data_IF_825225780656
#
_entry.id   IF_825225780656
#
_cell.length_a   1.000
_cell.length_b   1.000
_cell.length_c   1.000
_cell.angle_alpha   90.00
_cell.angle_beta   90.00
_cell.angle_gamma   90.00
#
_symmetry.space_group_name_H-M   'P 1'
#
loop_
_entity.id
_entity.type
_entity.pdbx_description
1 polymer ?
#
# COMPACT_ATOMS: atom_id res chain seq x y z
N UNK A 1 -2.77 -10.35 8.08
CA UNK A 1 -3.70 -9.81 7.34
C UNK A 1 -3.65 -9.14 7.07
N UNK A 2 -3.61 -8.78 5.41
CA UNK A 2 -3.91 -6.98 4.77
C UNK A 2 -5.72 -7.46 4.46
N UNK A 3 -6.60 -6.46 5.23
CA UNK A 3 -7.48 -6.05 4.74
C UNK A 3 -8.24 -4.61 4.30
N UNK A 4 -8.73 -4.97 2.90
CA UNK A 4 -8.69 -3.71 2.34
C UNK A 4 -10.60 -3.23 2.40
N UNK A 5 -10.67 -2.54 3.22
CA UNK A 5 -12.25 -2.36 3.14
C UNK A 5 -13.31 -1.36 3.25
N UNK A 6 -14.27 -1.40 2.67
CA UNK A 6 -15.37 0.12 2.28
C UNK A 6 -15.93 0.31 4.26
N UNK A 7 -15.67 1.26 4.46
CA UNK A 7 -16.46 1.47 5.62
C UNK A 7 -17.65 1.63 5.96
N UNK A 8 -18.49 1.86 4.66
CA UNK A 8 -19.82 1.97 4.54
C UNK A 8 -20.89 0.16 4.53
N UNK A 9 -19.61 -0.20 4.53
CA UNK A 9 -20.13 -1.76 4.58
C UNK A 9 -19.75 -2.66 5.19
N UNK A 10 -18.44 -2.31 5.77
CA UNK A 10 -17.72 -2.87 7.00
C UNK A 10 -17.13 -2.28 8.14
N UNK A 11 -17.32 -2.41 9.42
CA UNK A 11 -17.13 -1.83 10.67
C UNK A 11 -15.85 -2.30 10.91
N UNK A 12 -14.60 -2.27 10.17
CA UNK A 12 -13.47 -2.01 10.77
C UNK A 12 -12.64 -1.20 11.71
N UNK A 13 -13.12 0.26 12.06
CA UNK A 13 -12.57 1.81 11.89
C UNK A 13 -12.23 1.20 13.60
N UNK A 14 -12.52 0.38 14.60
CA UNK A 14 -12.37 0.42 16.15
C UNK A 14 -11.19 -0.55 16.28
N UNK A 15 -10.90 -1.20 14.97
CA UNK A 15 -9.75 -2.19 14.95
C UNK A 15 -8.17 -1.37 14.99
N UNK A 16 -7.33 -2.25 16.01
CA UNK A 16 -5.82 -1.43 16.01
C UNK A 16 -5.43 -1.53 14.18
N UNK A 17 -4.43 -0.44 14.09
CA UNK A 17 -3.72 -0.89 12.53
C UNK A 17 -5.10 -0.17 11.55
N UNK A 18 -5.92 0.50 11.95
CA UNK A 18 -6.86 0.52 10.86
C UNK A 18 -6.52 2.38 10.18
N UNK A 19 -6.19 2.13 9.05
CA UNK A 19 -5.59 3.45 7.86
C UNK A 19 -6.80 3.46 6.99
N UNK A 20 -6.48 5.15 7.18
CA UNK A 20 -7.07 5.77 5.97
C UNK A 20 -6.47 5.84 4.86
N UNK A 21 -6.81 5.32 3.58
CA UNK A 21 -6.17 5.54 2.29
C UNK A 21 -6.65 6.02 1.39
N UNK A 22 -7.92 6.57 1.73
CA UNK A 22 -8.87 7.32 0.66
C UNK A 22 -8.65 9.07 0.38
N UNK A 23 -8.91 9.57 -0.37
CA UNK A 23 -8.86 11.07 -1.04
C UNK A 23 -8.28 11.65 -0.04
N UNK A 24 -7.22 12.21 0.14
CA UNK A 24 -7.00 13.34 1.24
C UNK A 24 -5.32 12.93 1.87
N UNK A 25 -5.65 11.42 1.88
CA UNK A 25 -4.39 10.85 2.53
C UNK A 25 -3.55 10.89 1.96
N UNK A 26 -1.74 10.77 2.99
CA UNK A 26 -0.63 10.49 2.15
C UNK A 26 -0.56 9.28 0.49
N UNK A 27 -1.43 8.20 1.06
CA UNK A 27 -1.45 7.20 0.01
C UNK A 27 -2.46 7.25 -0.67
N UNK A 28 -3.39 8.18 -0.57
CA UNK A 28 -4.54 8.52 -1.44
C UNK A 28 -4.28 8.39 -2.79
N UNK A 29 -5.03 7.61 -3.80
CA UNK A 29 -5.18 7.70 -5.12
C UNK A 29 -5.26 8.95 -5.90
N UNK A 30 -4.79 9.81 -6.34
CA UNK A 30 -4.90 11.35 -7.20
C UNK A 30 -5.43 11.06 -8.09
N UNK A 31 -5.51 10.01 -9.11
CA UNK A 31 -6.22 9.67 -10.39
C UNK A 31 -7.36 9.31 -9.94
N UNK A 32 -8.75 9.61 -10.75
CA UNK A 32 -10.01 9.29 -10.45
C UNK A 32 -10.37 8.89 -11.88
N UNK A 33 -11.56 7.89 -12.22
CA UNK A 33 -12.12 7.76 -13.26
C UNK A 33 -13.58 8.32 -13.14
N UNK A 34 -13.91 9.01 -12.65
CA UNK A 34 -15.16 8.99 -12.72
C UNK A 34 -15.23 10.84 -12.83
N UNK A 35 -14.40 11.81 -13.31
CA UNK A 35 -14.66 13.26 -13.64
C UNK A 35 -14.42 13.82 -12.38
N UNK A 36 -14.56 13.55 -11.19
CA UNK A 36 -14.36 14.41 -10.00
C UNK A 36 -12.97 14.77 -10.06
N UNK A 37 -13.03 16.32 -9.70
CA UNK A 37 -11.99 16.93 -9.56
C UNK A 37 -11.48 16.97 -7.86
N UNK A 38 -10.52 16.14 -7.62
CA UNK A 38 -9.78 16.48 -6.74
C UNK A 38 -8.70 17.59 -6.30
N UNK A 39 -9.10 18.20 -4.44
CA UNK A 39 -7.85 19.59 -4.55
C UNK A 39 -6.73 19.01 -4.90
N UNK A 40 -6.16 18.11 -5.55
CA UNK A 40 -4.46 17.44 -5.52
C UNK A 40 -4.82 17.51 -6.84
N UNK A 41 -5.35 18.03 -8.08
CA UNK A 41 -5.48 18.19 -9.92
C UNK A 41 -4.93 16.71 -10.27
N UNK A 42 -6.07 15.77 -9.89
CA UNK A 42 -5.97 14.49 -10.20
C UNK A 42 -6.41 14.64 -12.17
N UNK A 43 -5.73 13.41 -12.53
CA UNK A 43 -5.67 12.94 -13.81
C UNK A 43 -6.98 12.17 -13.92
N UNK A 44 -7.80 12.70 -14.48
CA UNK A 44 -8.91 11.66 -15.12
C UNK A 44 -8.79 10.61 -15.94
N UNK A 45 -9.38 9.12 -15.33
CA UNK A 45 -9.15 8.20 -16.54
C UNK A 45 -10.55 8.04 -16.51
N UNK A 46 -10.60 6.84 -17.87
CA UNK A 46 -12.16 6.45 -18.23
C UNK A 46 -12.23 5.47 -17.61
N UNK A 47 -11.86 4.56 -17.08
CA UNK A 47 -12.19 3.44 -15.96
C UNK A 47 -11.30 3.22 -15.17
N UNK A 48 -11.79 2.72 -14.15
CA UNK A 48 -11.44 2.39 -12.67
C UNK A 48 -9.86 1.66 -12.71
N UNK A 49 -9.92 0.74 -13.49
CA UNK A 49 -8.58 -0.13 -13.94
C UNK A 49 -7.28 0.78 -14.16
N UNK A 50 -7.70 1.61 -14.90
CA UNK A 50 -6.79 2.61 -15.71
C UNK A 50 -6.19 3.64 -14.37
N UNK A 51 -7.14 4.12 -13.83
CA UNK A 51 -6.68 4.55 -12.55
C UNK A 51 -6.10 3.50 -11.19
N UNK A 52 -5.96 2.77 -11.15
CA UNK A 52 -5.41 2.04 -10.35
C UNK A 52 -3.99 1.75 -10.98
N UNK A 53 -4.13 1.45 -12.23
CA UNK A 53 -2.53 1.32 -13.07
C UNK A 53 -1.69 2.52 -12.92
N UNK A 54 -2.61 3.28 -13.03
CA UNK A 54 -1.77 4.96 -13.00
C UNK A 54 -1.31 5.14 -11.32
N UNK A 55 -2.12 4.84 -10.63
CA UNK A 55 -1.90 4.92 -9.09
C UNK A 55 -0.25 3.52 -8.54
N UNK A 56 -0.48 2.75 -9.63
CA UNK A 56 0.92 1.53 -9.41
C UNK A 56 1.57 2.13 -9.84
N UNK A 57 1.79 2.91 -11.35
CA UNK A 57 3.20 4.18 -11.51
C UNK A 57 3.10 4.74 -10.32
N UNK A 58 2.80 5.43 -10.20
CA UNK A 58 2.76 6.84 -9.49
C UNK A 58 3.21 6.26 -7.98
N UNK A 59 3.01 5.48 -7.25
CA UNK A 59 3.85 4.09 -5.83
C UNK A 59 4.76 4.38 -6.40
N UNK A 60 5.54 4.09 -7.58
CA UNK A 60 6.52 3.30 -7.54
C UNK A 60 7.72 4.73 -7.93
N UNK A 61 7.18 5.62 -8.72
CA UNK A 61 7.98 6.73 -8.66
C UNK A 61 8.24 7.83 -7.59
N UNK A 62 7.36 7.64 -6.35
CA UNK A 62 7.14 8.76 -5.27
C UNK A 62 7.60 7.64 -4.11
N UNK A 63 7.68 6.64 -3.68
CA UNK A 63 7.88 6.01 -2.48
C UNK A 63 9.59 6.10 -2.81
N UNK A 64 10.08 6.53 -1.60
CA UNK A 64 11.26 7.04 -1.34
C UNK A 64 11.97 8.37 -1.78
N UNK A 65 10.78 8.79 -2.32
CA UNK A 65 11.09 10.07 -2.83
C UNK A 65 10.47 10.97 -2.40
N UNK A 66 9.01 11.61 -2.01
CA UNK A 66 8.07 11.89 -1.01
C UNK A 66 8.18 11.05 -0.11
N UNK A 67 8.48 12.37 1.25
CA UNK A 67 8.82 11.97 2.33
C UNK A 67 7.39 11.34 3.02
N UNK A 68 5.83 12.34 2.86
CA UNK A 68 5.18 12.02 3.73
C UNK A 68 4.36 10.83 2.95
N UNK A 69 4.18 10.05 2.00
CA UNK A 69 4.06 9.11 0.87
C UNK A 69 4.81 7.90 1.62
N UNK A 70 6.25 7.81 1.49
CA UNK A 70 7.18 7.24 2.23
C UNK A 70 6.90 6.75 3.40
N UNK A 71 6.95 7.62 4.72
CA UNK A 71 6.53 7.38 6.08
C UNK A 71 5.18 6.74 6.31
N UNK A 72 4.52 7.38 5.72
CA UNK A 72 2.97 6.53 5.67
C UNK A 72 2.73 5.15 5.48
N UNK A 73 3.61 4.77 4.14
CA UNK A 73 3.32 3.53 3.66
C UNK A 73 4.63 2.30 4.84
N UNK A 74 5.65 3.26 5.24
CA UNK A 74 6.97 2.55 5.98
C UNK A 74 6.00 2.22 7.69
N UNK A 75 5.39 3.13 8.11
CA UNK A 75 4.54 2.72 8.92
C UNK A 75 3.46 1.58 8.90
N UNK A 76 3.08 1.59 8.17
CA UNK A 76 1.94 -0.03 7.95
C UNK A 76 2.65 -0.91 7.53
N UNK A 77 4.03 -0.97 7.16
CA UNK A 77 5.07 -2.11 6.92
C UNK A 77 4.94 -2.15 8.07
N UNK A 78 5.59 -1.63 9.04
CA UNK A 78 6.57 -2.30 10.31
C UNK A 78 5.52 -2.94 11.14
N UNK A 79 4.12 -2.14 11.40
CA UNK A 79 2.95 -3.49 11.57
C UNK A 79 3.09 -4.91 10.90
N UNK A 80 2.97 -4.19 9.69
CA UNK A 80 2.63 -5.50 8.76
C UNK A 80 3.42 -6.50 9.57
N UNK A 81 5.04 -6.19 9.09
CA UNK A 81 5.99 -7.24 9.31
C UNK A 81 6.44 -7.54 10.92
N UNK A 82 5.90 -7.47 11.48
CA UNK A 82 5.16 -7.66 13.13
C UNK A 82 4.51 -8.84 13.37
N UNK A 83 3.32 -9.10 11.76
CA UNK A 83 2.57 -10.12 12.39
C UNK A 83 1.17 -9.98 12.46
N UNK A 84 1.40 -8.87 12.38
CA UNK A 84 -0.31 -7.94 13.26
C UNK A 84 -1.29 -7.60 11.45
N UNK A 85 -2.79 -7.88 11.96
CA UNK A 85 -3.35 -7.66 11.12
C UNK A 85 -3.83 -5.95 10.46
N UNK A 86 -3.34 -5.87 9.54
CA UNK A 86 -3.49 -4.38 8.85
C UNK A 86 -5.27 -4.25 8.05
N UNK A 87 -5.84 -2.95 8.41
CA UNK A 87 -7.13 -2.27 8.11
C UNK A 87 -7.01 -1.19 6.90
N UNK A 88 -6.86 -1.31 5.76
CA UNK A 88 -6.83 -0.35 5.18
C UNK A 88 -8.26 0.03 4.65
N UNK A 89 -8.35 1.00 4.57
CA UNK A 89 -10.00 1.94 4.73
C UNK A 89 -10.25 2.46 3.21
N UNK A 90 -10.76 2.56 2.42
CA UNK A 90 -11.35 3.30 1.59
C UNK A 90 -12.64 3.12 1.35
N UNK A 91 -13.09 3.84 -0.06
CA UNK A 91 -14.70 3.59 -0.24
C UNK A 91 -14.86 2.77 -1.52
N UNK A 92 -14.04 2.30 -2.37
CA UNK A 92 -14.05 1.43 -3.68
C UNK A 92 -14.77 0.04 -3.61
N UNK A 93 -14.29 -0.53 -2.64
CA UNK A 93 -14.58 -2.39 -2.48
C UNK A 93 -15.86 -1.91 -2.26
N UNK A 94 -16.48 -3.11 -2.74
CA UNK A 94 -16.12 -4.57 -3.30
C UNK A 94 -15.47 -4.11 -4.78
N UNK A 95 -15.30 -3.22 -5.06
CA UNK A 95 -15.10 -2.84 -6.63
C UNK A 95 -13.46 -2.65 -6.16
N UNK A 96 -12.27 -2.85 -7.39
CA UNK A 96 -11.33 -2.63 -7.65
C UNK A 96 -10.78 -1.19 -6.80
N UNK A 97 -9.24 -1.08 -6.10
CA UNK A 97 -9.21 0.03 -5.64
C UNK A 97 -7.88 -0.05 -5.45
N UNK A 98 -6.99 1.65 -5.17
CA UNK A 98 -5.47 1.58 -5.08
C UNK A 98 -4.94 1.07 -3.78
N UNK A 99 -6.11 0.54 -2.55
CA UNK A 99 -5.61 -0.44 -1.60
C UNK A 99 -4.72 -1.78 -1.68
N UNK A 100 -5.60 -2.36 -3.07
CA UNK A 100 -5.17 -3.62 -3.25
C UNK A 100 -3.97 -3.64 -3.88
N UNK A 101 -3.10 -2.57 -4.28
CA UNK A 101 -1.52 -1.97 -4.84
C UNK A 101 -0.90 -1.84 -3.52
N UNK A 102 -1.45 -1.20 -2.67
CA UNK A 102 -0.98 -0.77 -1.46
C UNK A 102 -0.69 -2.30 -0.38
N UNK A 103 -1.33 -2.96 -0.50
CA UNK A 103 -1.50 -4.27 -0.38
C UNK A 103 -0.26 -5.38 -0.43
N UNK A 104 -0.40 -5.00 -1.98
CA UNK A 104 0.36 -5.81 -2.86
C UNK A 104 2.03 -5.43 -2.40
N UNK A 105 2.32 -4.09 -2.33
CA UNK A 105 3.20 -3.66 -2.32
C UNK A 105 3.77 -3.97 -0.93
N UNK A 106 3.39 -4.15 -0.18
CA UNK A 106 3.23 -4.56 1.43
C UNK A 106 4.27 -6.16 1.58
N UNK A 107 3.24 -6.87 1.15
CA UNK A 107 3.47 -8.07 0.27
C UNK A 107 4.85 -8.36 -0.09
N UNK A 108 5.44 -7.40 -1.04
CA UNK A 108 6.81 -7.59 -1.56
C UNK A 108 7.43 -7.38 -1.62
N UNK A 109 7.48 -6.24 -0.47
CA UNK A 109 8.74 -5.83 0.73
C UNK A 109 8.29 -7.04 1.52
N UNK A 110 8.10 -8.01 2.31
CA UNK A 110 8.16 -8.38 3.29
C UNK A 110 8.74 -9.54 2.37
N UNK A 111 8.47 -10.46 1.60
CA UNK A 111 9.14 -10.78 0.59
C UNK A 111 10.04 -10.58 0.34
N UNK A 112 10.83 -9.97 -0.54
CA UNK A 112 12.08 -8.99 -0.38
C UNK A 112 12.66 -9.21 0.25
N UNK A 113 13.00 -8.75 1.55
CA UNK A 113 14.00 -8.56 2.79
C UNK A 113 13.44 -10.03 3.49
N UNK A 114 12.83 -10.94 3.36
CA UNK A 114 13.18 -12.09 3.68
C UNK A 114 14.14 -13.17 2.99
N UNK A 115 14.25 -12.26 1.46
CA UNK A 115 14.96 -13.46 0.78
C UNK A 115 16.83 -12.98 0.65
N UNK A 116 16.39 -11.35 0.94
CA UNK A 116 17.56 -11.22 1.43
C UNK A 116 18.43 -11.41 3.09
N UNK A 117 17.00 -11.51 3.70
CA UNK A 117 18.24 -12.28 4.99
C UNK A 117 18.26 -13.43 4.82
N UNK A 118 17.90 -14.22 3.98
CA UNK A 118 18.16 -15.54 3.08
C UNK A 118 19.70 -15.78 3.21
N UNK A 119 19.49 -15.01 1.73
CA UNK A 119 20.87 -14.95 1.09
C UNK A 119 22.27 -14.39 1.76
N UNK A 120 22.39 -13.44 3.00
CA UNK A 120 22.97 -13.13 4.02
C UNK A 120 22.89 -14.38 5.25
N UNK A 121 22.48 -15.06 5.44
CA UNK A 121 22.48 -16.29 6.47
C UNK A 121 23.43 -17.29 5.66
N UNK A 122 22.82 -17.70 4.06
CA UNK A 122 23.62 -18.75 2.85
C UNK A 122 24.96 -18.02 3.42
N UNK A 123 25.25 -16.92 3.01
CA UNK A 123 26.89 -16.29 2.62
C UNK A 123 27.54 -16.51 4.39
N UNK A 124 27.10 -15.85 5.22
CA UNK A 124 27.62 -16.34 6.87
C UNK A 124 28.52 -17.89 6.99
N UNK A 125 27.07 -18.33 6.51
CA UNK A 125 27.16 -20.09 6.73
C UNK A 125 28.11 -20.28 5.71
N UNK A 126 28.40 -19.84 4.44
CA UNK A 126 29.81 -20.28 3.92
C UNK A 126 30.73 -19.92 4.46
N UNK A 127 31.23 -18.93 4.84
CA UNK A 127 32.54 -18.08 5.00
C UNK A 127 32.94 -19.06 6.34
N UNK A 128 31.96 -19.55 7.44
CA UNK A 128 31.86 -20.56 8.27
C UNK A 128 32.10 -21.83 8.32
N UNK A 129 32.35 -22.35 6.99
CA UNK A 129 33.12 -23.59 6.47
C UNK A 129 34.11 -23.83 5.78
N UNK A 130 34.76 -22.41 5.76
CA UNK A 130 36.29 -22.22 5.55
C UNK A 130 37.51 -22.14 6.92
#
# INVERSE_FOLDING_TARGET
MIYVYNSHQEDFTSKPNNFYIGRGSALGNPFTHNGVRSIFKTMSFKTREQAIEAYEKYFDEVYGKDESFTKAFDEIYEHYKNGEDIYLQCFCKPKACHGDVIADRLQRKLIKEKMEERKKNEKISNEKKN
#
